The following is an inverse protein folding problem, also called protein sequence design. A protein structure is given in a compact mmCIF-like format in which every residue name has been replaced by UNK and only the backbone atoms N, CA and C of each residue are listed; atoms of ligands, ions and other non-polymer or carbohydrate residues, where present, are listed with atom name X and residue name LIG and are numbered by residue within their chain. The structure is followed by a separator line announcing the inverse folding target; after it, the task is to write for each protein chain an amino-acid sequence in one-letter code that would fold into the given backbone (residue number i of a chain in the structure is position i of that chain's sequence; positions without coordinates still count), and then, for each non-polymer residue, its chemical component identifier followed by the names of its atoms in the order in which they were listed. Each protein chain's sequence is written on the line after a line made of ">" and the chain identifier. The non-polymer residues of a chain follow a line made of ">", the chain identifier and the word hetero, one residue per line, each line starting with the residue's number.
data_IF_005712170311
#
_entry.id   IF_005712170311
#
_cell.length_a   1.000
_cell.length_b   1.000
_cell.length_c   1.000
_cell.angle_alpha   90.00
_cell.angle_beta   90.00
_cell.angle_gamma   90.00
#
_symmetry.space_group_name_H-M   'P 1'
#
loop_
_entity.id
_entity.type
_entity.pdbx_description
1 polymer ?
#
# COMPACT_ATOMS: atom_id res chain seq x y z
N UNK A 1 -12.61 25.88 19.47
CA UNK A 1 -13.04 25.70 18.20
C UNK A 1 -12.09 24.74 18.24
N UNK A 2 -11.72 23.37 18.79
CA UNK A 2 -10.43 22.49 18.16
C UNK A 2 -10.58 22.24 17.25
N UNK A 3 -9.65 22.45 16.27
CA UNK A 3 -8.88 22.18 15.14
C UNK A 3 -8.88 20.35 14.93
N UNK A 4 -9.31 19.79 15.18
CA UNK A 4 -9.62 18.33 14.79
C UNK A 4 -8.39 18.40 13.64
N UNK A 5 -6.94 17.23 14.11
CA UNK A 5 -5.66 17.32 13.64
C UNK A 5 -6.22 16.98 11.98
N UNK A 6 -5.95 17.34 11.03
CA UNK A 6 -6.07 16.97 9.49
C UNK A 6 -5.36 15.55 9.05
N UNK A 7 -6.35 14.83 8.26
CA UNK A 7 -5.32 13.59 7.58
C UNK A 7 -4.23 14.61 6.68
N UNK A 8 -3.27 13.72 6.56
CA UNK A 8 -2.13 13.99 5.77
C UNK A 8 -2.01 12.94 4.54
N UNK A 9 -3.50 13.76 3.83
CA UNK A 9 -3.75 13.46 2.23
C UNK A 9 -2.34 13.15 1.40
N UNK A 10 -1.53 13.89 1.26
CA UNK A 10 -0.81 14.30 0.15
C UNK A 10 0.05 12.61 1.04
N UNK A 11 0.54 12.61 1.61
CA UNK A 11 1.41 11.35 2.44
C UNK A 11 0.59 9.72 2.50
N UNK A 12 -0.64 9.51 2.25
CA UNK A 12 -1.84 9.02 2.27
C UNK A 12 -1.47 8.09 0.61
N UNK A 13 -1.89 9.35 -0.11
CA UNK A 13 -1.81 9.25 -1.82
C UNK A 13 -0.21 8.44 -2.04
N UNK A 14 0.97 9.34 -1.61
CA UNK A 14 2.14 8.72 -2.19
C UNK A 14 2.48 7.49 -1.57
N UNK A 15 1.76 7.09 -0.46
CA UNK A 15 2.44 5.60 0.34
C UNK A 15 1.87 4.74 -0.77
N UNK A 16 0.40 4.62 -0.60
CA UNK A 16 -0.46 3.69 -1.82
C UNK A 16 0.29 3.64 -3.10
N UNK A 17 0.46 5.25 -3.90
CA UNK A 17 1.69 5.15 -5.10
C UNK A 17 2.61 4.04 -5.38
N UNK A 18 3.88 5.14 -3.88
CA UNK A 18 4.51 3.71 -3.74
C UNK A 18 4.65 1.91 -4.12
N UNK A 19 3.50 2.11 -3.27
CA UNK A 19 2.94 0.30 -3.28
C UNK A 19 3.07 -0.53 -4.55
N UNK A 20 2.25 0.33 -5.27
CA UNK A 20 2.46 -0.21 -6.89
C UNK A 20 3.80 -0.98 -7.64
N UNK A 21 4.93 -0.46 -7.19
CA UNK A 21 5.85 -0.99 -7.37
C UNK A 21 5.72 -2.50 -7.38
N UNK A 22 4.90 -3.16 -6.57
CA UNK A 22 5.06 -4.41 -6.29
C UNK A 22 4.35 -4.81 -7.63
N UNK A 23 3.03 -4.26 -8.38
CA UNK A 23 2.63 -5.45 -9.17
C UNK A 23 3.26 -5.24 -10.37
N UNK A 24 3.80 -3.99 -10.57
CA UNK A 24 4.90 -3.32 -11.92
C UNK A 24 5.90 -4.64 -11.76
N UNK A 25 6.55 -4.76 -10.78
CA UNK A 25 7.46 -5.44 -10.88
C UNK A 25 7.27 -7.43 -11.45
N UNK A 26 5.64 -7.53 -10.45
CA UNK A 26 5.29 -8.78 -11.53
C UNK A 26 4.98 -8.76 -12.58
N UNK A 27 4.42 -7.62 -13.15
CA UNK A 27 4.05 -7.74 -14.54
C UNK A 27 5.90 -7.31 -15.38
N UNK A 28 6.31 -6.71 -15.03
CA UNK A 28 7.41 -7.07 -15.61
C UNK A 28 8.58 -8.47 -15.70
N UNK A 29 8.48 -9.15 -14.39
CA UNK A 29 8.94 -10.24 -14.62
C UNK A 29 8.13 -11.47 -15.36
N UNK A 30 6.81 -11.57 -15.85
CA UNK A 30 5.88 -11.98 -16.18
C UNK A 30 6.01 -11.62 -17.50
N UNK A 31 6.53 -10.54 -18.15
CA UNK A 31 6.84 -10.17 -19.50
C UNK A 31 8.40 -10.63 -20.31
N UNK A 32 9.29 -10.36 -19.42
CA UNK A 32 10.63 -10.35 -19.88
C UNK A 32 11.21 -12.01 -19.69
N UNK A 33 10.72 -12.39 -18.96
CA UNK A 33 11.03 -14.19 -18.13
C UNK A 33 12.23 -14.14 -17.60
N UNK A 34 12.50 -13.26 -16.89
CA UNK A 34 13.82 -13.29 -15.69
C UNK A 34 12.97 -13.87 -14.70
N UNK A 35 13.90 -14.86 -13.80
CA UNK A 35 13.50 -15.70 -13.12
C UNK A 35 13.55 -15.11 -11.95
N UNK A 36 13.04 -13.92 -11.73
CA UNK A 36 13.31 -13.37 -10.09
C UNK A 36 12.90 -14.48 -9.15
N UNK A 37 14.21 -14.29 -8.52
CA UNK A 37 14.14 -15.47 -7.32
C UNK A 37 12.42 -15.45 -6.37
N UNK A 38 12.15 -16.90 -6.13
CA UNK A 38 10.86 -16.98 -5.44
C UNK A 38 10.89 -15.85 -3.65
N UNK A 39 11.68 -15.27 -2.97
CA UNK A 39 11.55 -14.24 -2.32
C UNK A 39 11.65 -12.56 -2.49
N UNK A 40 11.50 -12.78 -3.92
CA UNK A 40 11.49 -11.26 -4.06
C UNK A 40 10.17 -10.73 -3.86
N UNK A 41 9.13 -11.13 -4.41
CA UNK A 41 7.68 -10.26 -3.28
C UNK A 41 7.72 -10.86 -2.02
N UNK A 42 8.18 -11.09 -1.17
CA UNK A 42 8.57 -11.44 0.55
C UNK A 42 8.77 -10.23 0.51
N UNK A 43 11.05 -9.79 0.33
CA UNK A 43 11.11 -8.84 0.18
C UNK A 43 11.00 -7.32 0.02
N UNK A 44 9.99 -7.39 -1.51
CA UNK A 44 9.55 -6.14 -1.76
C UNK A 44 8.76 -6.11 -1.08
N UNK A 45 7.46 -6.59 -0.56
CA UNK A 45 6.73 -6.05 0.89
C UNK A 45 7.29 -5.78 1.88
N UNK A 46 8.06 -6.37 2.62
CA UNK A 46 8.85 -5.62 3.92
C UNK A 46 9.64 -4.89 3.70
N UNK A 47 9.77 -4.28 2.26
CA UNK A 47 10.90 -3.15 2.25
C UNK A 47 9.55 -1.72 2.30
N UNK A 48 8.42 -2.11 1.67
CA UNK A 48 7.56 -0.96 1.21
C UNK A 48 6.91 -0.78 2.76
N UNK A 49 6.54 -1.72 3.12
CA UNK A 49 5.78 -2.14 5.00
C UNK A 49 6.96 -1.07 5.84
N UNK A 50 8.46 -1.47 5.84
CA UNK A 50 9.43 -0.79 6.66
C UNK A 50 8.75 0.53 6.16
N UNK A 51 9.16 1.35 4.87
CA UNK A 51 9.27 2.68 4.58
C UNK A 51 7.82 3.24 4.54
N UNK A 52 6.37 2.66 4.66
CA UNK A 52 5.39 2.88 5.01
C UNK A 52 5.52 3.17 7.11
N UNK A 53 5.81 2.24 7.76
CA UNK A 53 6.17 3.04 9.09
C UNK A 53 6.93 3.55 9.21
N UNK A 54 8.12 3.65 8.51
CA UNK A 54 9.36 4.75 9.02
C UNK A 54 8.86 5.95 8.83
N UNK A 55 7.82 6.18 7.16
CA UNK A 55 7.90 7.57 7.03
C UNK A 55 6.53 8.12 7.78
N UNK A 56 5.55 7.12 8.53
CA UNK A 56 4.49 7.86 9.30
C UNK A 56 4.84 7.84 10.69
N UNK A 57 6.22 7.35 11.18
CA UNK A 57 6.56 7.71 12.33
C UNK A 57 7.31 8.77 12.41
N UNK A 58 8.39 8.76 11.51
CA UNK A 58 8.90 10.22 11.23
C UNK A 58 8.22 11.44 11.22
N UNK A 59 7.01 11.47 10.39
CA UNK A 59 6.18 12.61 9.97
C UNK A 59 5.51 13.00 11.21
N UNK A 60 5.57 11.78 12.90
CA UNK A 60 4.48 12.17 13.89
C UNK A 60 3.06 12.75 13.39
N UNK A 61 2.87 11.62 12.96
CA UNK A 61 0.98 11.76 12.04
C UNK A 61 0.10 11.66 13.43
N UNK A 62 -0.58 12.46 13.45
CA UNK A 62 -1.66 12.38 14.88
C UNK A 62 -2.19 10.99 14.79
N UNK A 63 -2.28 10.48 13.56
CA UNK A 63 -3.46 9.31 13.35
C UNK A 63 -2.72 8.24 12.08
N UNK A 64 -1.70 7.73 13.53
CA UNK A 64 -0.93 6.76 12.43
C UNK A 64 -1.33 5.79 12.20
N UNK A 65 -2.62 4.91 12.65
CA UNK A 65 -3.25 3.95 12.28
C UNK A 65 -4.24 4.21 11.09
N UNK A 66 -5.09 4.90 11.28
CA UNK A 66 -5.40 5.38 10.29
C UNK A 66 -5.33 5.84 8.94
N UNK A 67 -3.74 6.68 9.65
CA UNK A 67 -3.62 7.16 7.79
C UNK A 67 -2.54 5.50 6.91
N UNK A 68 -2.36 4.94 7.40
CA UNK A 68 -1.71 3.59 6.79
C UNK A 68 -3.05 2.17 6.63
N UNK A 69 -3.68 2.45 7.53
CA UNK A 69 -5.00 2.05 6.84
C UNK A 69 -5.90 2.49 5.56
N UNK A 70 -5.62 3.77 5.28
CA UNK A 70 -5.94 4.62 4.28
C UNK A 70 -5.40 4.37 3.25
N UNK A 71 -3.84 4.65 3.37
CA UNK A 71 -2.97 4.28 2.78
C UNK A 71 -2.77 2.78 2.23
N UNK A 72 -2.44 1.97 2.85
CA UNK A 72 -3.49 0.50 2.39
C UNK A 72 -4.86 0.49 1.33
N UNK A 73 -5.54 0.99 1.39
CA UNK A 73 -7.34 1.50 0.56
C UNK A 73 -6.60 2.46 -0.63
N UNK A 74 -5.99 3.20 -0.10
CA UNK A 74 -5.26 3.94 -1.85
C UNK A 74 -4.86 3.11 -2.78
N UNK A 75 -3.70 2.34 -2.02
CA UNK A 75 -2.79 1.63 -2.89
C UNK A 75 -3.78 0.03 -3.50
N UNK A 76 -4.35 -0.48 -2.71
CA UNK A 76 -5.48 -1.19 -3.28
C UNK A 76 -6.52 -0.60 -4.18
N UNK A 77 -6.98 1.01 -4.43
CA UNK A 77 -7.73 1.25 -5.22
C UNK A 77 -6.68 1.19 -7.04
N UNK A 78 -5.41 2.02 -6.32
CA UNK A 78 -4.67 2.42 -7.41
C UNK A 78 -4.36 0.90 -8.19
N UNK A 79 -4.12 -0.16 -7.40
CA UNK A 79 -3.69 -1.54 -8.24
C UNK A 79 -5.05 -1.83 -9.08
N UNK A 80 -6.32 -2.15 -8.56
CA UNK A 80 -7.36 -2.43 -9.02
C UNK A 80 -7.45 -1.18 -10.37
N UNK A 81 -7.63 -0.32 -10.14
CA UNK A 81 -7.27 1.34 -11.69
C UNK A 81 -6.15 0.67 -12.41
N UNK A 82 -4.60 0.42 -11.74
CA UNK A 82 -3.54 0.09 -13.06
C UNK A 82 -4.35 -1.36 -14.05
N UNK A 83 -4.60 -2.10 -13.34
CA UNK A 83 -4.90 -3.66 -13.42
C UNK A 83 -5.61 -3.37 -14.61
N UNK A 84 -6.74 -2.77 -14.34
CA UNK A 84 -8.33 -2.11 -15.63
C UNK A 84 -7.31 -1.66 -16.46
N UNK A 85 -6.55 -0.74 -16.12
CA UNK A 85 -6.05 0.28 -17.41
C UNK A 85 -4.63 -0.32 -18.50
N UNK A 86 -3.95 -1.77 -17.86
CA UNK A 86 -3.02 -2.06 -18.22
C UNK A 86 -3.35 -3.43 -19.28
N UNK A 87 -4.03 -3.91 -18.23
CA UNK A 87 -4.63 -5.78 -19.10
C UNK A 87 -5.42 -5.32 -20.24
N UNK A 88 -6.14 -4.31 -20.68
CA UNK A 88 -6.82 -4.35 -21.96
C UNK A 88 -5.94 -4.13 -22.89
N UNK A 89 -4.88 -3.29 -22.45
CA UNK A 89 -3.43 -3.04 -23.70
C UNK A 89 -2.56 -3.93 -23.52
N UNK A 90 -2.46 -4.58 -22.44
CA UNK A 90 -1.27 -5.42 -22.51
C UNK A 90 -1.68 -7.00 -23.12
N UNK A 91 -2.71 -7.33 -23.01
CA UNK A 91 -3.59 -8.66 -22.78
C UNK A 91 -4.63 -8.72 -23.60
N UNK A 92 -5.09 -7.60 -24.28
CA UNK A 92 -6.59 -7.54 -25.16
C UNK A 92 -7.56 -7.66 -24.42
N UNK A 93 -7.33 -8.12 -22.91
CA UNK A 93 -8.78 -8.27 -22.45
C UNK A 93 -8.74 -7.92 -21.30
N UNK A 94 -9.74 -7.19 -20.79
CA UNK A 94 -10.31 -6.10 -19.03
C UNK A 94 -9.92 -7.57 -18.09
N UNK A 95 -9.18 -7.64 -17.64
CA UNK A 95 -8.55 -8.62 -16.47
C UNK A 95 -8.89 -8.11 -14.99
N UNK A 96 -8.66 -8.62 -13.88
CA UNK A 96 -8.82 -8.58 -12.83
C UNK A 96 -9.98 -8.04 -11.97
N UNK A 97 -10.02 -7.11 -10.73
CA UNK A 97 -11.21 -6.94 -9.92
C UNK A 97 -12.33 -5.74 -10.41
N UNK A 98 -11.81 -5.65 -11.51
CA UNK A 98 -13.11 -4.50 -12.95
C UNK A 98 -13.80 -5.30 -13.52
N UNK A 99 -12.93 -6.49 -14.21
CA UNK A 99 -13.66 -7.61 -14.43
C UNK A 99 -14.61 -8.73 -14.12
N UNK A 100 -13.91 -8.60 -12.64
CA UNK A 100 -14.95 -9.37 -11.77
C UNK A 100 -15.40 -8.70 -10.24
N UNK A 101 -16.37 -7.64 -10.62
CA UNK A 101 -16.45 -7.02 -9.41
C UNK A 101 -16.50 -7.63 -8.00
N UNK A 102 -16.84 -8.84 -7.55
CA UNK A 102 -16.55 -9.53 -6.35
C UNK A 102 -15.62 -10.11 -5.92
N UNK A 103 -14.24 -9.29 -6.76
CA UNK A 103 -13.04 -9.85 -6.06
C UNK A 103 -12.13 -8.08 -5.26
N UNK A 104 -13.56 -7.19 -5.72
CA UNK A 104 -12.81 -6.02 -5.27
C UNK A 104 -12.94 -5.65 -3.61
N UNK A 105 -13.98 -6.88 -3.34
CA UNK A 105 -14.09 -6.24 -1.74
C UNK A 105 -12.68 -6.84 -1.03
N UNK A 106 -12.31 -8.56 -1.14
CA UNK A 106 -10.97 -8.81 -0.84
C UNK A 106 -10.00 -8.11 -1.11
N UNK A 107 -10.10 -7.52 -1.95
CA UNK A 107 -8.30 -6.59 -2.33
C UNK A 107 -8.85 -5.55 -1.10
N UNK A 108 -10.07 -4.81 -1.49
CA UNK A 108 -9.79 -3.92 -0.56
C UNK A 108 -9.63 -4.51 1.08
N UNK A 109 -10.12 -5.09 1.48
CA UNK A 109 -10.15 -5.91 2.48
C UNK A 109 -8.70 -6.44 3.46
N UNK A 110 -8.13 -7.11 2.52
CA UNK A 110 -6.85 -7.48 2.95
C UNK A 110 -5.65 -6.36 2.91
N UNK A 111 -5.65 -5.30 2.26
CA UNK A 111 -4.84 -3.89 2.02
C UNK A 111 -5.12 -3.43 3.60
N UNK A 112 -6.41 -2.85 3.08
CA UNK A 112 -6.87 -2.66 4.81
C UNK A 112 -6.26 -2.97 5.92
N UNK A 113 -6.76 -4.20 6.50
CA UNK A 113 -5.73 -4.96 7.24
C UNK A 113 -4.42 -5.18 6.85
N UNK A 114 -3.51 -4.96 6.23
CA UNK A 114 -2.04 -4.70 6.58
C UNK A 114 -1.73 -3.37 6.39
N UNK A 115 -2.34 -2.61 6.28
CA UNK A 115 -2.55 -0.43 6.72
C UNK A 115 -2.94 -1.10 7.99
N UNK A 116 -3.76 -1.84 8.38
CA UNK A 116 -3.86 -1.59 10.12
C UNK A 116 -2.63 -2.52 10.74
N UNK A 117 -1.83 -3.32 10.30
CA UNK A 117 -0.56 -4.17 10.85
C UNK A 117 0.33 -2.73 10.88
N UNK A 118 0.73 -2.51 9.90
CA UNK A 118 1.72 -1.60 9.65
C UNK A 118 1.27 -0.47 10.19
N UNK A 119 0.33 0.19 10.41
CA UNK A 119 -0.82 0.93 11.36
C UNK A 119 0.29 1.08 12.85
N UNK A 120 -0.52 -0.12 13.02
CA UNK A 120 0.34 -0.59 15.13
C UNK A 120 1.53 -0.29 14.81
N UNK A 121 2.08 -0.79 14.13
CA UNK A 121 3.63 -0.63 14.16
C UNK A 121 4.79 0.45 14.05
N UNK A 122 3.79 1.42 12.98
CA UNK A 122 4.00 2.92 12.89
C UNK A 122 3.72 3.65 14.72
N UNK A 123 2.28 3.62 15.19
CA UNK A 123 1.80 3.56 16.45
C UNK A 123 2.94 3.41 17.94
N UNK A 124 3.96 2.52 17.76
CA UNK A 124 4.78 1.47 18.92
C UNK A 124 6.08 2.34 18.38
N UNK A 125 6.26 2.39 17.26
CA UNK A 125 7.43 3.13 16.92
C UNK A 125 7.88 4.48 17.59
N UNK A 126 6.73 5.61 17.13
CA UNK A 126 6.17 6.48 17.70
C UNK A 126 6.34 6.93 19.33
N UNK A 127 5.64 5.97 19.70
CA UNK A 127 5.65 5.80 21.20
C UNK A 127 6.72 5.80 22.38
N UNK A 128 7.43 4.45 21.31
CA UNK A 128 8.68 4.18 22.06
C UNK A 128 9.85 5.06 21.83
N UNK A 129 9.44 6.38 20.57
CA UNK A 129 10.70 6.94 20.79
C UNK A 129 10.29 8.43 21.52
N UNK A 130 9.10 8.64 21.53
CA UNK A 130 8.61 9.64 22.81
C UNK A 130 8.82 9.73 23.89
N UNK A 131 9.10 8.08 24.76
CA UNK A 131 9.41 7.86 25.99
C UNK A 131 11.24 8.00 26.24
N UNK A 132 12.25 8.33 25.32
CA UNK A 132 13.29 8.25 24.84
C UNK A 132 13.57 10.03 24.72
N UNK A 133 12.87 10.92 25.07
CA UNK A 133 13.02 12.13 24.65
C UNK A 133 12.43 12.85 25.91
#
# INVERSE_FOLDING_TARGET
>A
MKTRPSLPWPLILALGALALVRPLLRILDARTGFDSPTSLPLIVTLVISAVWVAAVALSRTARPVLTLVLAGLAYAVFSILLSGLLSPLLDGELRGPLATPIAIVPVLTINAAWGLVTGVLALLVQRGALQRA
#
